data_IF_227301632323
#
_entry.id   IF_227301632323
#
_cell.length_a   1.000
_cell.length_b   1.000
_cell.length_c   1.000
_cell.angle_alpha   90.00
_cell.angle_beta   90.00
_cell.angle_gamma   90.00
#
_symmetry.space_group_name_H-M   'P 1'
#
loop_
_entity.id
_entity.type
_entity.pdbx_description
1 polymer ?
#
# COMPACT_ATOMS: atom_id res chain seq x y z
N UNK A 1 -22.34 26.34 -47.78
CA UNK A 1 -21.39 26.87 -48.20
C UNK A 1 -20.38 28.00 -46.66
N UNK A 2 -19.54 27.01 -46.45
CA UNK A 2 -18.23 27.78 -46.01
C UNK A 2 -18.07 28.94 -45.10
N UNK A 3 -17.00 28.50 -43.81
CA UNK A 3 -16.61 27.83 -43.47
C UNK A 3 -15.80 28.22 -41.82
N UNK A 4 -15.37 27.45 -41.20
CA UNK A 4 -14.82 27.80 -39.89
C UNK A 4 -13.24 28.20 -39.91
N UNK A 5 -12.30 28.32 -38.76
CA UNK A 5 -11.35 27.21 -38.52
C UNK A 5 -11.19 27.33 -36.85
N UNK A 6 -10.91 26.38 -36.45
CA UNK A 6 -9.38 26.42 -35.23
C UNK A 6 -10.37 26.49 -33.82
N UNK A 7 -10.80 24.91 -33.72
CA UNK A 7 -10.80 24.29 -33.01
C UNK A 7 -11.30 22.22 -33.15
N UNK A 8 -10.03 21.44 -33.30
CA UNK A 8 -9.91 20.40 -33.59
C UNK A 8 -8.91 19.43 -32.51
N UNK A 9 -9.68 18.84 -31.61
CA UNK A 9 -8.82 17.77 -30.72
C UNK A 9 -9.55 16.44 -30.91
N UNK A 10 -9.47 16.01 -32.18
CA UNK A 10 -9.67 14.29 -32.24
C UNK A 10 -8.92 13.52 -31.60
N UNK A 11 -9.96 12.76 -30.31
CA UNK A 11 -8.97 11.59 -29.47
C UNK A 11 -9.52 10.63 -30.11
N UNK A 12 -8.64 10.07 -31.65
CA UNK A 12 -8.50 9.00 -32.12
C UNK A 12 -7.20 8.51 -32.48
N UNK A 13 -6.47 8.06 -31.74
CA UNK A 13 -5.75 6.97 -31.93
C UNK A 13 -5.21 6.56 -30.56
N UNK A 14 -5.21 5.09 -30.28
CA UNK A 14 -3.94 4.28 -29.43
C UNK A 14 -2.60 4.35 -29.89
N UNK A 15 -1.67 5.32 -28.91
CA UNK A 15 -0.37 5.19 -29.28
C UNK A 15 0.05 3.75 -28.65
N UNK A 16 0.09 2.50 -28.88
CA UNK A 16 0.83 1.57 -28.91
C UNK A 16 1.97 2.36 -29.68
N UNK A 17 3.03 3.00 -29.30
CA UNK A 17 4.80 2.98 -29.48
C UNK A 17 4.64 4.43 -28.96
N UNK A 18 5.22 4.50 -27.00
CA UNK A 18 5.92 5.31 -26.77
C UNK A 18 7.06 4.40 -25.92
N UNK A 19 8.31 4.33 -26.30
CA UNK A 19 9.51 4.10 -25.83
C UNK A 19 9.62 4.55 -24.26
N UNK A 20 8.92 3.76 -23.59
CA UNK A 20 8.82 4.14 -22.32
C UNK A 20 10.45 4.29 -21.75
N UNK A 21 11.23 5.04 -20.79
CA UNK A 21 12.20 5.27 -20.45
C UNK A 21 12.48 3.79 -19.35
N UNK A 22 13.40 2.48 -19.99
CA UNK A 22 13.71 1.86 -18.76
C UNK A 22 15.13 2.64 -17.94
N UNK A 23 14.95 2.17 -17.12
CA UNK A 23 15.16 2.38 -15.37
C UNK A 23 15.50 3.97 -14.64
N UNK A 24 14.13 4.17 -13.88
CA UNK A 24 14.90 4.08 -13.07
C UNK A 24 14.64 2.82 -12.06
N UNK A 25 15.52 1.72 -11.82
CA UNK A 25 15.35 0.70 -10.58
C UNK A 25 14.79 0.59 -9.52
N UNK A 26 14.41 -0.34 -8.90
CA UNK A 26 13.51 -0.31 -7.73
C UNK A 26 14.04 -2.02 -7.78
N UNK A 27 14.87 -2.49 -7.57
CA UNK A 27 15.61 -3.93 -7.03
C UNK A 27 14.30 -4.36 -5.97
N UNK A 28 13.65 -5.55 -6.48
CA UNK A 28 12.50 -6.20 -5.72
C UNK A 28 13.46 -7.31 -5.12
N UNK A 29 14.77 -7.67 -5.15
CA UNK A 29 15.87 -8.46 -4.36
C UNK A 29 15.39 -8.10 -2.87
N UNK A 30 14.65 -9.25 -1.95
CA UNK A 30 14.98 -8.91 -0.66
C UNK A 30 13.41 -8.61 -0.33
N UNK A 31 12.32 -8.59 -0.72
CA UNK A 31 11.19 -8.50 -0.40
C UNK A 31 10.22 -10.16 0.13
N UNK A 32 10.90 -10.88 0.06
CA UNK A 32 10.43 -12.82 0.10
C UNK A 32 9.30 -13.16 -0.29
N UNK A 33 8.97 -12.42 -1.90
CA UNK A 33 7.59 -12.65 -2.38
C UNK A 33 7.57 -13.27 -3.46
N UNK A 34 9.31 -14.45 -3.55
CA UNK A 34 9.64 -14.93 -4.96
C UNK A 34 9.12 -16.38 -5.18
N UNK A 35 8.34 -16.91 -3.87
CA UNK A 35 8.43 -18.00 -4.58
C UNK A 35 6.93 -18.60 -4.89
N UNK A 36 5.80 -18.01 -5.20
CA UNK A 36 4.51 -18.64 -6.16
C UNK A 36 4.51 -17.88 -6.98
N UNK A 37 5.13 -17.10 -7.54
CA UNK A 37 4.02 -16.41 -8.30
C UNK A 37 4.53 -15.83 -9.70
N UNK A 38 6.06 -16.96 -10.16
CA UNK A 38 5.72 -16.96 -11.39
C UNK A 38 4.50 -17.01 -13.00
N UNK A 39 3.99 -17.94 -12.08
CA UNK A 39 2.49 -18.38 -13.06
C UNK A 39 1.34 -17.25 -12.76
N UNK A 40 1.50 -16.46 -11.66
CA UNK A 40 0.02 -15.43 -11.58
C UNK A 40 0.84 -14.07 -12.71
N UNK A 41 2.17 -13.84 -12.56
CA UNK A 41 2.75 -12.93 -13.65
C UNK A 41 2.61 -13.01 -15.18
N UNK A 42 2.62 -13.89 -15.29
CA UNK A 42 1.95 -14.80 -16.67
C UNK A 42 1.06 -14.16 -17.44
N UNK A 43 -0.15 -14.69 -16.21
CA UNK A 43 -1.75 -14.26 -16.41
C UNK A 43 -1.95 -13.35 -16.21
N UNK A 44 -1.49 -11.85 -15.20
CA UNK A 44 -1.41 -10.64 -14.96
C UNK A 44 -0.55 -9.91 -16.30
N UNK A 45 0.24 -10.52 -17.26
CA UNK A 45 0.60 -9.42 -18.40
C UNK A 45 -0.16 -9.67 -19.74
N UNK A 46 -1.14 -10.67 -19.60
CA UNK A 46 -2.39 -10.98 -20.43
C UNK A 46 -3.13 -9.98 -20.40
N UNK A 47 -3.48 -10.18 -19.30
CA UNK A 47 -4.77 -8.59 -19.44
C UNK A 47 -4.45 -7.81 -18.93
N UNK A 48 -3.02 -7.54 -18.68
CA UNK A 48 -2.73 -6.18 -19.00
C UNK A 48 -2.79 -5.58 -20.66
N UNK A 49 -1.79 -6.47 -21.34
CA UNK A 49 -2.13 -6.04 -22.56
C UNK A 49 -3.24 -6.36 -23.41
N UNK A 50 -4.32 -6.71 -22.88
CA UNK A 50 -5.63 -6.64 -23.41
C UNK A 50 -6.34 -5.36 -22.64
N UNK A 51 -6.11 -4.56 -22.09
CA UNK A 51 -6.32 -3.22 -22.12
C UNK A 51 -7.55 -4.11 -20.79
N UNK A 52 -7.79 -4.76 -19.91
CA UNK A 52 -8.87 -5.65 -19.10
C UNK A 52 -9.22 -4.60 -17.89
N UNK A 53 -7.84 -3.76 -17.30
CA UNK A 53 -7.55 -2.91 -16.30
C UNK A 53 -8.87 -2.32 -15.86
N UNK A 54 -9.31 -1.62 -16.93
CA UNK A 54 -10.39 -0.16 -16.10
C UNK A 54 -11.64 -1.08 -16.25
N UNK A 55 -12.23 -2.27 -16.99
CA UNK A 55 -13.27 -2.84 -17.13
C UNK A 55 -13.33 -3.40 -15.53
N UNK A 56 -12.09 -4.44 -15.10
CA UNK A 56 -12.30 -5.23 -13.73
C UNK A 56 -12.02 -4.36 -12.90
N UNK A 57 -11.08 -2.89 -12.97
CA UNK A 57 -11.54 -2.34 -11.81
C UNK A 57 -13.34 -1.47 -11.46
N UNK A 58 -14.00 -1.30 -12.61
CA UNK A 58 -15.43 -0.59 -12.53
C UNK A 58 -16.18 -1.80 -11.93
N UNK A 59 -16.17 -3.34 -12.49
CA UNK A 59 -17.02 -4.13 -11.94
C UNK A 59 -16.66 -4.41 -10.57
N UNK A 60 -15.47 -3.96 -10.22
CA UNK A 60 -15.52 -4.57 -8.24
C UNK A 60 -16.82 -3.82 -7.54
N UNK A 61 -17.64 -2.74 -8.46
CA UNK A 61 -18.62 -2.03 -7.60
C UNK A 61 -19.87 -3.14 -7.66
N UNK A 62 -20.13 -3.91 -8.65
CA UNK A 62 -21.70 -4.50 -9.02
C UNK A 62 -21.27 -6.19 -8.82
N UNK A 63 -19.82 -6.91 -8.54
CA UNK A 63 -19.99 -8.21 -8.93
C UNK A 63 -20.05 -8.69 -7.45
N UNK A 64 -20.67 -9.98 -6.89
CA UNK A 64 -20.72 -10.54 -6.14
C UNK A 64 -19.61 -10.80 -5.49
N UNK A 65 -19.62 -10.92 -4.16
CA UNK A 65 -18.43 -11.56 -3.20
C UNK A 65 -17.34 -11.74 -3.22
N UNK A 66 -17.61 -13.18 -3.91
CA UNK A 66 -16.82 -14.22 -4.62
C UNK A 66 -16.13 -14.01 -5.89
N UNK A 67 -16.85 -13.13 -6.82
CA UNK A 67 -16.43 -12.36 -8.03
C UNK A 67 -15.09 -11.04 -7.60
N UNK A 68 -15.81 -10.39 -7.15
CA UNK A 68 -14.51 -9.10 -6.15
C UNK A 68 -13.14 -9.45 -5.66
N UNK A 69 -13.20 -10.59 -4.94
CA UNK A 69 -12.07 -11.04 -4.18
C UNK A 69 -11.12 -11.87 -5.50
N UNK A 70 -12.25 -12.62 -6.73
CA UNK A 70 -11.14 -12.84 -7.82
C UNK A 70 -10.82 -11.82 -8.49
N UNK A 71 -11.37 -10.42 -8.94
CA UNK A 71 -11.20 -9.25 -9.43
C UNK A 71 -9.64 -8.92 -8.60
N UNK A 72 -10.17 -8.90 -7.38
CA UNK A 72 -9.12 -7.80 -6.45
C UNK A 72 -7.51 -9.30 -6.50
N UNK A 73 -7.72 -10.18 -6.70
CA UNK A 73 -6.24 -10.92 -6.63
C UNK A 73 -5.88 -10.41 -8.19
N UNK A 74 -6.31 -10.55 -9.14
CA UNK A 74 -6.07 -10.35 -10.61
C UNK A 74 -5.60 -8.94 -10.40
N UNK A 75 -6.92 -8.05 -10.38
CA UNK A 75 -5.69 -6.72 -9.83
C UNK A 75 -4.73 -6.45 -9.52
N UNK A 76 -4.10 -6.97 -8.06
CA UNK A 76 -2.96 -7.07 -7.37
C UNK A 76 -2.13 -7.71 -8.57
N UNK A 77 -2.40 -8.25 -9.14
CA UNK A 77 -1.07 -9.08 -10.01
C UNK A 77 -0.51 -8.50 -11.48
N UNK A 78 -1.65 -7.72 -12.04
CA UNK A 78 -1.56 -6.64 -12.97
C UNK A 78 -0.77 -5.49 -12.38
N UNK A 79 -1.43 -4.97 -11.44
CA UNK A 79 -0.39 -3.83 -10.41
C UNK A 79 0.91 -4.28 -10.50
N UNK A 80 1.66 -5.23 -10.32
CA UNK A 80 3.25 -5.34 -10.02
C UNK A 80 3.57 -5.65 -11.60
N UNK A 81 2.98 -5.69 -12.87
CA UNK A 81 3.47 -5.29 -14.03
C UNK A 81 2.95 -3.87 -14.43
N UNK A 82 1.94 -3.34 -14.38
CA UNK A 82 1.78 -1.89 -14.77
C UNK A 82 0.61 -1.43 -14.44
N UNK A 83 0.54 -0.67 -13.53
CA UNK A 83 -0.76 0.29 -12.69
C UNK A 83 -1.25 1.48 -13.27
N UNK A 84 -0.87 2.02 -14.49
CA UNK A 84 -1.42 2.99 -14.98
C UNK A 84 -2.85 2.84 -15.34
N UNK A 85 -3.20 2.08 -15.98
CA UNK A 85 -4.48 1.78 -16.44
C UNK A 85 -5.82 1.64 -14.84
N UNK A 86 -5.17 0.95 -14.14
CA UNK A 86 -5.84 1.36 -12.78
C UNK A 86 -6.13 2.21 -12.32
N UNK A 87 -4.77 2.49 -12.27
CA UNK A 87 -4.85 4.49 -11.51
C UNK A 87 -5.80 5.19 -12.25
N UNK A 88 -5.54 5.36 -13.80
CA UNK A 88 -6.49 6.40 -14.61
C UNK A 88 -8.05 5.81 -14.38
N UNK A 89 -8.82 4.26 -14.00
CA UNK A 89 -9.84 3.77 -13.50
C UNK A 89 -10.18 4.37 -12.17
N UNK A 90 -9.70 5.07 -11.47
CA UNK A 90 -10.26 5.65 -10.05
C UNK A 90 -9.40 4.37 -9.41
N UNK A 91 -8.41 3.22 -9.41
CA UNK A 91 -9.15 1.82 -8.37
C UNK A 91 -8.72 2.27 -7.26
N UNK A 92 -7.48 3.38 -6.90
CA UNK A 92 -7.25 3.65 -5.14
C UNK A 92 -8.35 3.73 -4.31
N UNK A 93 -9.71 4.97 -5.12
CA UNK A 93 -10.52 5.65 -4.70
C UNK A 93 -11.61 4.09 -4.43
N UNK A 94 -11.44 3.40 -5.10
CA UNK A 94 -12.30 1.90 -5.16
C UNK A 94 -11.63 0.95 -4.12
N UNK A 95 -10.24 0.88 -4.09
CA UNK A 95 -9.88 0.03 -2.84
C UNK A 95 -10.29 0.64 -1.33
N UNK A 96 -10.18 2.32 -1.56
CA UNK A 96 -10.09 2.92 -0.45
C UNK A 96 -11.94 2.65 0.15
N UNK A 97 -12.68 2.19 -0.45
CA UNK A 97 -14.28 1.60 -0.25
C UNK A 97 -14.07 0.49 -0.05
N UNK A 98 -13.35 -0.54 -0.30
CA UNK A 98 -13.35 -1.89 -0.01
C UNK A 98 -12.41 -2.53 1.07
N UNK A 99 -12.18 -1.38 1.81
CA UNK A 99 -11.37 -1.59 3.21
C UNK A 99 -12.43 -1.42 4.13
N UNK A 100 -13.65 -1.35 4.05
CA UNK A 100 -14.65 -0.63 4.83
C UNK A 100 -15.44 -2.29 4.94
N UNK A 101 -15.25 -3.03 4.18
CA UNK A 101 -15.86 -4.15 3.61
C UNK A 101 -15.70 -5.97 4.93
N UNK A 102 -17.23 -5.79 5.18
CA UNK A 102 -17.60 -6.87 6.14
C UNK A 102 -16.56 -8.12 6.03
N UNK A 103 -16.57 -8.73 4.71
CA UNK A 103 -15.55 -10.17 4.23
C UNK A 103 -14.29 -9.32 4.48
N UNK A 104 -13.65 -10.47 5.22
CA UNK A 104 -12.01 -10.24 5.36
C UNK A 104 -11.66 -10.46 3.89
N UNK A 105 -11.97 -11.62 3.25
CA UNK A 105 -11.17 -12.22 1.99
C UNK A 105 -11.26 -10.64 0.95
N UNK A 106 -12.36 -9.75 0.96
CA UNK A 106 -12.26 -8.56 0.09
C UNK A 106 -11.28 -7.55 1.04
N UNK A 107 -11.43 -6.88 2.24
CA UNK A 107 -10.48 -6.05 2.63
C UNK A 107 -9.09 -6.77 2.61
N UNK A 108 -8.82 -7.67 3.10
CA UNK A 108 -7.40 -8.12 2.97
C UNK A 108 -6.87 -7.82 1.32
N UNK A 109 -7.55 -8.44 0.30
CA UNK A 109 -7.32 -7.83 -0.66
C UNK A 109 -7.04 -6.78 -1.28
N UNK A 110 -7.98 -5.79 -1.09
CA UNK A 110 -8.11 -4.85 -1.31
C UNK A 110 -6.90 -4.09 -1.10
N UNK A 111 -6.47 -4.57 0.18
CA UNK A 111 -5.50 -3.73 1.22
C UNK A 111 -4.02 -4.37 0.44
N UNK A 112 -4.12 -5.33 -0.15
CA UNK A 112 -3.29 -6.42 -0.33
C UNK A 112 -2.48 -5.10 -2.42
N UNK A 113 -3.74 -4.75 -3.15
CA UNK A 113 -3.73 -4.01 -4.25
C UNK A 113 -3.30 -3.02 -3.86
N UNK A 114 -3.78 -2.07 -2.52
CA UNK A 114 -3.63 -0.93 -2.04
C UNK A 114 -2.05 -1.00 -2.03
N UNK A 115 -1.14 -2.18 -1.55
CA UNK A 115 0.01 -2.09 -1.35
C UNK A 115 0.93 -2.12 -2.53
N UNK A 116 0.16 -2.63 -3.57
CA UNK A 116 0.92 -2.85 -5.31
C UNK A 116 0.59 -1.78 -5.82
N UNK A 117 -0.13 -0.93 -6.35
CA UNK A 117 -0.66 0.57 -6.85
C UNK A 117 0.25 1.61 -5.76
N UNK A 118 0.92 1.32 -4.78
CA UNK A 118 1.49 2.34 -3.85
C UNK A 118 2.94 2.44 -3.89
N UNK A 119 3.70 1.54 -5.07
CA UNK A 119 4.90 0.90 -5.13
C UNK A 119 5.61 1.98 -6.66
N UNK A 120 4.56 2.71 -7.73
CA UNK A 120 5.02 3.62 -8.62
C UNK A 120 4.98 4.95 -7.88
N UNK A 121 5.30 5.85 -8.26
CA UNK A 121 5.25 7.57 -7.95
C UNK A 121 3.65 8.25 -7.69
N UNK A 122 3.52 8.17 -9.36
CA UNK A 122 1.72 8.31 -9.37
C UNK A 122 0.80 7.64 -8.18
N UNK A 123 0.99 6.28 -7.76
CA UNK A 123 0.41 5.58 -7.23
C UNK A 123 0.86 6.13 -5.78
N UNK A 124 1.82 6.75 -4.76
CA UNK A 124 1.75 7.59 -3.95
C UNK A 124 1.34 8.51 -3.88
N UNK A 125 1.45 9.23 -4.70
CA UNK A 125 0.44 10.68 -4.84
C UNK A 125 -1.16 10.15 -4.87
N UNK A 126 -2.07 9.60 -5.59
CA UNK A 126 -2.81 8.78 -5.53
C UNK A 126 -3.48 8.58 -4.19
N UNK A 127 -2.62 7.93 -3.49
CA UNK A 127 -2.43 7.83 -1.77
C UNK A 127 -3.16 9.03 -1.37
N UNK A 128 -1.72 9.39 -1.19
CA UNK A 128 -1.68 10.82 -0.24
C UNK A 128 -3.46 11.23 -0.62
N UNK A 129 -3.38 11.55 -2.14
CA UNK A 129 -4.60 12.32 -3.02
C UNK A 129 -6.28 12.38 -2.97
N UNK A 130 -6.03 10.68 -2.13
CA UNK A 130 -7.25 9.80 -1.59
C UNK A 130 -7.57 10.28 -0.10
N UNK A 131 -6.53 11.08 0.67
CA UNK A 131 -6.36 10.90 2.36
C UNK A 131 -6.40 9.65 2.47
N UNK A 132 -5.41 8.65 2.02
CA UNK A 132 -5.65 7.36 2.88
C UNK A 132 -4.84 6.94 4.46
N UNK A 133 -4.10 8.22 4.61
CA UNK A 133 -3.13 7.46 5.63
C UNK A 133 -3.56 7.56 7.10
N UNK A 134 -4.71 8.30 7.23
CA UNK A 134 -5.21 8.01 8.56
C UNK A 134 -5.91 6.30 8.70
N UNK A 135 -6.47 6.09 7.50
CA UNK A 135 -6.90 5.12 7.52
C UNK A 135 -6.10 3.87 7.28
N UNK A 136 -5.27 4.01 6.83
CA UNK A 136 -3.81 2.83 6.62
C UNK A 136 -2.90 2.65 8.13
N UNK A 137 -3.42 3.90 9.17
CA UNK A 137 -2.63 3.93 10.55
C UNK A 137 -3.46 3.00 11.39
N UNK A 138 -5.04 3.00 11.09
CA UNK A 138 -5.80 2.34 11.57
C UNK A 138 -5.84 0.74 11.31
N UNK A 139 -5.63 0.50 10.41
CA UNK A 139 -5.48 -0.98 9.98
C UNK A 139 -4.34 -1.37 10.33
N UNK A 140 -3.56 -1.15 10.81
CA UNK A 140 -1.84 -1.30 11.52
C UNK A 140 -2.56 -2.07 12.84
N UNK A 141 -3.63 -1.82 13.28
CA UNK A 141 -4.08 -2.29 14.73
C UNK A 141 -5.87 -3.75 14.31
N UNK A 142 -5.75 -3.54 12.99
CA UNK A 142 -6.68 -4.59 12.34
C UNK A 142 -6.45 -6.03 13.02
N UNK A 143 -7.56 -7.04 13.29
CA UNK A 143 -7.27 -7.70 13.87
C UNK A 143 -6.75 -9.11 13.07
N UNK A 144 -6.49 -8.52 11.15
CA UNK A 144 -5.91 -9.98 10.08
C UNK A 144 -4.56 -9.21 10.03
N UNK A 145 -3.56 -10.14 10.69
CA UNK A 145 -2.30 -9.88 10.22
C UNK A 145 -2.12 -9.20 9.06
N UNK A 146 -2.71 -10.39 7.80
CA UNK A 146 -2.32 -9.92 6.89
C UNK A 146 -2.63 -8.84 6.33
N UNK A 147 -3.99 -7.68 6.45
CA UNK A 147 -4.35 -6.25 6.65
C UNK A 147 -3.21 -5.59 7.66
N UNK A 148 -2.83 -5.99 8.60
CA UNK A 148 -1.69 -5.25 9.50
C UNK A 148 -0.79 -4.97 8.50
N UNK A 149 -0.14 -6.43 7.75
CA UNK A 149 0.97 -6.26 7.13
C UNK A 149 0.97 -5.52 5.82
N UNK A 150 -0.39 -5.50 5.06
CA UNK A 150 -0.31 -4.51 3.65
C UNK A 150 -0.14 -3.30 3.98
N UNK A 151 -1.17 -2.82 5.36
CA UNK A 151 -0.87 -1.30 5.73
C UNK A 151 0.49 -1.08 6.27
N UNK A 152 0.73 -1.73 6.82
CA UNK A 152 2.23 -1.22 7.01
C UNK A 152 3.09 -1.10 5.50
N UNK A 153 2.94 -1.78 4.94
CA UNK A 153 3.52 -2.02 4.05
C UNK A 153 3.49 -0.55 2.83
N UNK A 154 2.15 -0.50 2.87
CA UNK A 154 1.39 0.81 2.08
C UNK A 154 2.14 1.70 3.04
N UNK A 155 2.20 2.21 3.76
CA UNK A 155 3.12 3.07 4.84
C UNK A 155 4.35 3.26 4.51
N UNK A 156 4.77 2.08 4.61
CA UNK A 156 6.34 2.08 3.92
C UNK A 156 6.64 2.65 2.53
N UNK A 157 5.80 2.46 1.65
CA UNK A 157 5.80 3.09 0.38
C UNK A 157 5.59 4.51 0.28
N UNK A 158 4.52 4.61 0.70
CA UNK A 158 3.89 6.09 0.97
C UNK A 158 5.22 7.21 1.15
N UNK A 159 5.86 6.44 2.47
CA UNK A 159 6.92 7.32 3.35
C UNK A 159 7.95 7.61 2.83
N UNK A 160 8.14 6.72 1.56
CA UNK A 160 9.26 7.43 0.28
C UNK A 160 9.34 8.59 -0.08
N UNK A 161 8.08 9.60 0.25
CA UNK A 161 7.70 10.72 -0.42
C UNK A 161 7.26 11.83 0.98
N UNK A 162 8.24 12.79 0.84
CA UNK A 162 8.21 13.77 2.49
C UNK A 162 6.44 13.91 2.95
N UNK A 163 5.51 14.18 2.10
CA UNK A 163 4.72 14.65 2.77
C UNK A 163 3.46 13.18 2.63
N UNK A 164 3.75 11.71 2.51
CA UNK A 164 3.38 10.54 2.98
C UNK A 164 3.99 10.56 4.29
N UNK A 165 5.38 10.65 4.76
CA UNK A 165 6.40 10.38 5.96
C UNK A 165 5.97 11.11 6.83
N UNK A 166 5.61 13.04 6.25
CA UNK A 166 4.79 13.58 7.16
C UNK A 166 3.65 13.25 7.54
N UNK A 167 2.36 12.84 7.27
CA UNK A 167 1.44 12.58 7.55
C UNK A 167 1.14 11.21 7.48
N UNK A 168 1.96 10.47 7.88
CA UNK A 168 2.00 9.26 8.30
C UNK A 168 2.10 9.80 10.02
N UNK A 169 3.01 10.50 10.50
CA UNK A 169 3.43 10.82 11.69
C UNK A 169 2.60 11.85 12.33
N UNK A 170 1.78 12.69 11.53
CA UNK A 170 0.60 12.80 12.46
C UNK A 170 -0.39 12.08 12.62
N UNK A 171 -1.10 11.01 11.81
CA UNK A 171 -1.74 10.07 11.94
C UNK A 171 -1.40 9.63 13.01
N UNK A 172 -0.34 9.70 13.38
CA UNK A 172 0.55 8.37 14.56
C UNK A 172 0.75 6.84 14.35
N UNK A 173 1.43 7.21 13.85
CA UNK A 173 1.90 5.99 12.80
C UNK A 173 2.55 4.78 13.84
N UNK A 174 3.14 6.16 14.94
CA UNK A 174 4.51 4.94 15.26
C UNK A 174 4.43 3.94 16.40
N UNK A 175 3.81 4.15 17.08
CA UNK A 175 3.48 3.25 18.44
C UNK A 175 2.64 1.99 17.85
N UNK A 176 1.80 2.14 17.29
CA UNK A 176 1.54 0.90 16.25
C UNK A 176 2.72 -0.04 14.96
N UNK A 177 3.00 0.64 14.32
CA UNK A 177 4.49 0.40 13.87
C UNK A 177 5.90 -0.50 14.89
N UNK A 178 5.65 0.35 16.12
CA UNK A 178 6.60 -0.42 16.80
C UNK A 178 6.29 -1.34 17.23
N UNK A 179 4.99 -1.49 18.09
CA UNK A 179 4.19 -2.60 18.23
C UNK A 179 3.88 -3.87 16.64
N UNK A 180 4.01 -3.52 15.85
CA UNK A 180 4.39 -4.63 14.94
C UNK A 180 5.39 -5.33 14.58
N UNK A 181 6.34 -4.19 14.69
CA UNK A 181 7.74 -4.93 14.44
C UNK A 181 8.42 -5.56 15.71
N UNK A 182 7.51 -6.05 16.85
CA UNK A 182 7.75 -6.92 17.78
C UNK A 182 6.80 -8.10 17.69
N UNK A 183 5.50 -7.86 16.93
CA UNK A 183 4.92 -8.59 16.35
C UNK A 183 5.05 -10.22 15.98
N UNK A 184 4.27 -11.33 15.49
CA UNK A 184 4.43 -12.50 15.75
C UNK A 184 4.62 -12.98 13.90
N UNK A 185 3.72 -12.39 13.24
CA UNK A 185 4.46 -12.10 11.89
C UNK A 185 5.16 -11.96 11.07
N UNK A 186 5.66 -12.45 10.55
CA UNK A 186 7.05 -12.27 9.93
C UNK A 186 6.90 -11.04 8.77
N UNK A 187 5.85 -10.70 8.14
CA UNK A 187 5.73 -9.85 6.96
C UNK A 187 5.39 -8.45 7.12
N UNK A 188 4.53 -8.62 8.27
CA UNK A 188 4.06 -7.76 9.37
C UNK A 188 5.60 -7.01 9.82
N UNK A 189 6.10 -7.35 10.60
CA UNK A 189 7.46 -7.17 10.99
C UNK A 189 8.44 -6.53 10.52
N UNK A 190 8.89 -7.02 8.86
CA UNK A 190 9.74 -6.70 7.93
C UNK A 190 9.00 -5.69 7.83
N UNK A 191 8.09 -4.99 7.12
CA UNK A 191 7.16 -4.01 6.63
C UNK A 191 7.38 -3.14 8.00
N UNK A 192 6.89 -3.17 8.85
CA UNK A 192 6.65 -2.17 10.41
C UNK A 192 8.30 -1.41 10.24
N UNK A 193 9.51 -2.65 10.27
CA UNK A 193 10.54 -1.85 10.64
C UNK A 193 11.15 -1.05 9.40
N UNK A 194 10.88 -1.37 7.99
CA UNK A 194 11.39 -0.75 6.95
C UNK A 194 10.58 0.85 7.11
N UNK A 195 9.05 0.78 7.69
CA UNK A 195 8.41 2.04 8.08
C UNK A 195 9.39 2.78 8.67
N UNK A 196 9.45 2.42 9.85
CA UNK A 196 10.13 3.05 10.93
C UNK A 196 11.05 3.63 10.53
N UNK A 197 12.26 2.87 9.52
CA UNK A 197 13.02 3.61 9.00
C UNK A 197 12.95 5.04 8.30
N UNK A 198 12.21 4.60 7.56
CA UNK A 198 11.78 5.46 6.37
C UNK A 198 11.03 6.95 7.28
N UNK A 199 10.98 6.57 8.49
CA UNK A 199 9.81 7.49 9.46
C UNK A 199 11.10 8.47 9.78
N UNK A 200 11.95 7.31 10.57
CA UNK A 200 13.43 8.17 11.54
C UNK A 200 14.37 9.25 10.74
N UNK A 201 14.50 8.88 9.19
CA UNK A 201 14.61 10.07 8.21
C UNK A 201 14.49 11.58 8.27
N UNK A 202 13.04 11.61 8.75
CA UNK A 202 12.74 13.00 9.16
C UNK A 202 12.80 13.59 10.95
N UNK A 203 13.54 14.55 11.35
CA UNK A 203 13.63 15.74 12.18
C UNK A 203 12.44 14.61 13.53
N UNK A 204 11.60 15.33 12.83
CA UNK A 204 10.44 15.70 13.69
C UNK A 204 10.04 13.45 14.12
N UNK A 205 10.19 12.43 12.88
CA UNK A 205 10.24 10.71 13.19
C UNK A 205 11.34 10.64 14.30
N UNK A 206 12.63 10.85 14.19
CA UNK A 206 13.76 11.07 15.22
C UNK A 206 13.02 11.44 16.31
N UNK A 207 12.43 12.67 16.70
CA UNK A 207 12.08 13.49 17.40
C UNK A 207 11.07 12.48 18.76
N UNK A 208 10.05 12.15 17.79
CA UNK A 208 8.61 11.67 18.22
C UNK A 208 9.06 9.86 19.19
N UNK A 209 10.07 9.49 17.66
CA UNK A 209 10.82 7.96 18.31
C UNK A 209 11.35 7.68 19.68
N UNK A 210 12.44 8.81 19.98
CA UNK A 210 12.91 9.26 21.12
C UNK A 210 12.13 8.93 22.35
N UNK A 211 11.40 9.96 22.05
CA UNK A 211 9.57 9.99 23.30
C UNK A 211 9.33 8.54 23.20
N UNK A 212 8.57 8.15 22.76
CA UNK A 212 8.54 6.59 22.79
C UNK A 212 9.55 6.18 23.30
N UNK A 213 10.60 5.69 23.08
CA UNK A 213 11.92 4.97 24.04
C UNK A 213 11.53 5.45 25.12
N UNK A 214 12.32 6.70 25.54
CA UNK A 214 11.80 6.89 26.74
C UNK A 214 10.97 6.24 27.63
N UNK A 215 9.45 6.23 27.56
CA UNK A 215 8.35 6.24 27.52
C UNK A 215 8.35 4.46 28.35
N UNK A 216 8.71 3.85 27.29
CA UNK A 216 8.53 1.76 27.77
C UNK A 216 9.70 2.19 28.40
N UNK A 217 11.03 2.22 28.65
CA UNK A 217 11.88 2.34 29.81
C UNK A 217 11.20 2.82 30.89
N UNK A 218 10.28 3.78 31.13
CA UNK A 218 9.80 3.91 32.57
C UNK A 218 8.72 2.71 32.84
N UNK A 219 8.22 2.21 32.05
CA UNK A 219 7.04 1.19 32.28
C UNK A 219 7.52 -0.20 32.45
N UNK A 220 8.79 -0.56 32.31
CA UNK A 220 9.54 -1.98 32.31
C UNK A 220 10.01 -1.74 34.01
N UNK A 221 10.88 -0.47 34.39
CA UNK A 221 11.30 -0.11 35.69
C UNK A 221 9.98 -0.34 36.94
N UNK A 222 8.91 -0.24 36.38
CA UNK A 222 7.43 -0.69 37.21
C UNK A 222 7.10 -2.21 37.83
N UNK A 223 7.92 -3.05 36.44
CA UNK A 223 6.93 -3.88 36.74
C UNK A 223 8.22 -5.42 36.77
N UNK A 224 9.14 -4.97 37.79
CA UNK A 224 9.78 -6.07 38.68
C UNK A 224 9.28 -6.15 40.07
N UNK A 225 8.55 -7.07 40.64
CA UNK A 225 7.99 -7.60 41.87
C UNK A 225 9.56 -8.23 42.06
N UNK A 226 10.27 -7.36 43.43
CA UNK A 226 11.56 -7.70 43.79
C UNK A 226 11.39 -9.73 44.49
N UNK A 227 11.66 -10.02 44.24
CA UNK A 227 12.53 -11.48 44.96
C UNK A 227 12.94 -10.99 46.11
N UNK A 228 12.35 -11.49 46.94
CA UNK A 228 12.97 -11.20 48.25
C UNK A 228 14.42 -11.86 48.76
N UNK A 229 15.25 -11.51 48.94
CA UNK A 229 16.96 -11.77 49.06
C UNK A 229 15.98 -12.96 50.50
N UNK A 230 16.11 -14.51 50.21
CA UNK A 230 16.58 -14.81 51.37
C UNK A 230 17.99 -15.25 51.76
N UNK A 231 17.81 -14.71 53.23
CA UNK A 231 18.92 -14.97 54.26
C UNK A 231 19.59 -16.39 54.04
#
# INVERSE_FOLDING_TARGET
MLCLPGFSYCYAASPRNLSLPRHQGWPWWGMGWESDHRSILGRAVCVVESGLVPSLVLKLRSEPEEIQVLILDTLWGCLRTEAFEALASGAVRLFKEKLAHPDLRIRSRATQALMAISVPLEGKEAILGEGLLPDLVSFLWDRDPQVQANAAGTLMFAAVATPGKLGALEAGALEALVGLSRGPDRKGRLFASKALRALAEAPRGRHKMLLLGHGQAAQETHHNPGIPEAL
#
